data_IF_335494505248
#
_entry.id   IF_335494505248
#
_cell.length_a   1.000
_cell.length_b   1.000
_cell.length_c   1.000
_cell.angle_alpha   90.00
_cell.angle_beta   90.00
_cell.angle_gamma   90.00
#
_symmetry.space_group_name_H-M   'P 1'
#
loop_
_entity.id
_entity.type
_entity.pdbx_description
1 polymer ?
#
# COMPACT_ATOMS: atom_id res chain seq x y z
N UNK A 1 -18.38 5.80 12.98
CA UNK A 1 -18.00 4.45 13.35
C UNK A 1 -16.78 4.06 12.57
N UNK A 2 -16.20 3.04 13.33
CA UNK A 2 -14.69 2.75 12.72
C UNK A 2 -15.61 1.70 11.47
N UNK A 3 -15.37 1.82 10.49
CA UNK A 3 -15.94 0.67 9.22
C UNK A 3 -14.52 -0.53 8.98
N UNK A 4 -13.33 -0.15 8.60
CA UNK A 4 -12.26 -1.43 8.31
C UNK A 4 -10.68 -0.32 8.60
N UNK A 5 -10.07 -1.17 8.60
CA UNK A 5 -8.03 -0.94 9.42
C UNK A 5 -7.60 -1.53 8.53
N UNK A 6 -6.69 -0.81 7.38
CA UNK A 6 -5.46 -1.36 7.07
C UNK A 6 -4.07 -1.43 7.22
N UNK A 7 -2.81 -1.88 6.47
CA UNK A 7 -1.53 -1.63 6.49
C UNK A 7 -1.45 -1.51 5.09
N UNK A 8 -0.17 -1.62 5.22
CA UNK A 8 0.79 -2.10 4.10
C UNK A 8 1.61 -2.91 4.11
N UNK A 9 1.67 -3.91 2.91
CA UNK A 9 2.35 -4.81 2.65
C UNK A 9 3.06 -4.79 1.31
N UNK A 10 4.40 -5.54 0.76
CA UNK A 10 4.78 -5.54 -0.09
C UNK A 10 3.92 -6.47 -1.14
N UNK A 11 3.44 -6.42 -2.06
CA UNK A 11 3.18 -7.15 -3.32
C UNK A 11 3.84 -7.12 -4.40
N UNK A 12 4.44 -8.24 -4.75
CA UNK A 12 5.47 -8.66 -6.21
C UNK A 12 4.87 -9.76 -7.05
N UNK A 13 5.54 -9.63 -8.11
CA UNK A 13 5.03 -10.79 -9.29
C UNK A 13 6.07 -11.68 -8.94
N UNK A 14 5.97 -13.07 -8.59
CA UNK A 14 6.55 -14.16 -7.77
C UNK A 14 7.78 -14.58 -9.13
N UNK A 15 6.96 -14.59 -10.27
CA UNK A 15 7.45 -15.28 -11.16
C UNK A 15 8.55 -14.48 -11.89
N UNK A 16 8.31 -13.09 -11.76
CA UNK A 16 9.37 -12.23 -12.33
C UNK A 16 10.55 -12.40 -11.03
N UNK A 17 10.44 -12.81 -9.60
CA UNK A 17 11.17 -12.62 -8.73
C UNK A 17 11.73 -14.36 -9.20
N UNK A 18 11.51 -15.34 -9.08
CA UNK A 18 11.78 -16.56 -9.87
C UNK A 18 12.56 -16.72 -10.85
N UNK A 19 12.42 -15.78 -11.79
CA UNK A 19 12.86 -15.75 -13.31
C UNK A 19 14.08 -15.22 -12.98
N UNK A 20 14.18 -13.84 -12.03
CA UNK A 20 15.51 -13.21 -11.43
C UNK A 20 16.18 -13.85 -10.81
N UNK A 21 16.23 -15.32 -9.82
CA UNK A 21 16.63 -16.34 -9.38
C UNK A 21 16.89 -15.31 -7.99
N UNK A 22 15.99 -14.80 -7.46
CA UNK A 22 15.53 -13.85 -6.23
C UNK A 22 14.66 -14.47 -5.55
N UNK A 23 14.86 -15.05 -4.26
CA UNK A 23 13.92 -15.34 -3.24
C UNK A 23 13.74 -14.27 -2.31
N UNK A 24 12.26 -13.71 -2.28
CA UNK A 24 11.84 -12.77 -1.36
C UNK A 24 11.64 -12.84 0.27
N UNK A 25 12.25 -12.59 1.01
CA UNK A 25 11.97 -12.92 2.72
C UNK A 25 10.83 -12.85 2.71
N UNK A 26 10.17 -12.83 3.70
CA UNK A 26 8.88 -12.36 4.83
C UNK A 26 9.15 -11.34 5.23
N UNK A 27 10.72 -10.72 5.50
CA UNK A 27 10.33 -9.60 5.63
C UNK A 27 11.73 -8.78 5.21
N UNK A 28 11.49 -8.46 3.97
CA UNK A 28 12.62 -8.01 3.05
C UNK A 28 13.25 -6.70 3.44
N UNK A 29 14.25 -6.31 2.87
CA UNK A 29 15.24 -4.93 3.38
C UNK A 29 15.01 -3.79 1.81
N UNK A 30 14.92 -2.92 2.11
CA UNK A 30 15.05 -1.77 1.07
C UNK A 30 15.94 -2.41 0.06
N UNK A 31 16.74 -2.55 0.47
CA UNK A 31 18.01 -3.04 -0.04
C UNK A 31 17.73 -4.14 -1.62
N UNK A 32 17.22 -5.28 -0.69
CA UNK A 32 16.79 -6.34 -1.40
C UNK A 32 15.82 -6.37 -2.22
N UNK A 33 14.76 -5.01 -2.27
CA UNK A 33 13.90 -4.37 -2.76
C UNK A 33 14.03 -3.67 -4.17
N UNK A 34 15.06 -2.69 -3.93
CA UNK A 34 15.84 -2.39 -4.89
C UNK A 34 17.07 -3.52 -5.90
N UNK A 35 17.40 -4.32 -4.99
CA UNK A 35 17.82 -4.82 -6.21
C UNK A 35 16.95 -6.19 -6.90
N UNK A 36 16.01 -6.73 -6.62
CA UNK A 36 14.84 -7.20 -6.82
C UNK A 36 14.10 -5.91 -8.23
N UNK A 37 14.27 -4.86 -8.18
CA UNK A 37 13.84 -3.98 -8.81
C UNK A 37 14.52 -3.28 -10.07
N UNK A 38 15.83 -3.29 -9.75
CA UNK A 38 16.94 -3.65 -10.65
C UNK A 38 17.04 -4.30 -11.63
N UNK A 39 16.76 -5.65 -11.41
CA UNK A 39 16.51 -6.74 -12.52
C UNK A 39 15.54 -7.58 -13.09
N UNK A 40 14.50 -7.00 -12.15
CA UNK A 40 13.47 -7.16 -13.03
C UNK A 40 12.27 -5.73 -14.29
N UNK A 41 13.46 -4.67 -14.08
CA UNK A 41 12.90 -3.60 -14.46
C UNK A 41 13.07 -3.56 -15.83
N UNK A 42 12.60 -3.56 -16.62
CA UNK A 42 12.40 -4.11 -18.42
C UNK A 42 10.88 -3.29 -19.19
N UNK A 43 11.06 -1.87 -19.28
CA UNK A 43 10.63 -1.17 -20.00
C UNK A 43 10.37 -0.88 -21.54
N UNK A 44 9.00 -1.11 -21.76
CA UNK A 44 8.00 -0.58 -21.38
C UNK A 44 7.34 -1.33 -21.24
N UNK A 45 7.52 -3.12 -20.87
CA UNK A 45 6.94 -4.24 -20.76
C UNK A 45 6.43 -4.14 -19.46
N UNK A 46 7.52 -3.86 -17.95
CA UNK A 46 7.32 -4.12 -16.45
C UNK A 46 8.28 -3.21 -16.46
N UNK A 47 7.81 -2.01 -14.79
CA UNK A 47 8.68 -1.16 -14.32
C UNK A 47 8.76 -2.20 -12.94
N UNK A 48 10.06 -2.13 -12.49
CA UNK A 48 10.54 -2.55 -11.15
C UNK A 48 9.62 -2.69 -10.19
N UNK A 49 9.47 -1.26 -10.34
CA UNK A 49 8.58 -0.74 -8.72
C UNK A 49 7.58 0.39 -9.21
N UNK A 50 5.88 -0.10 -8.36
CA UNK A 50 5.45 0.70 -8.45
C UNK A 50 4.97 1.86 -7.63
N UNK A 51 5.02 3.17 -7.15
CA UNK A 51 5.00 3.87 -5.46
C UNK A 51 3.87 5.13 -5.88
N UNK A 52 3.53 5.41 -5.03
CA UNK A 52 2.32 6.45 -4.86
C UNK A 52 3.25 8.25 -5.17
N UNK A 53 3.20 8.51 -6.00
CA UNK A 53 4.10 10.07 -6.61
C UNK A 53 3.19 11.11 -6.64
N UNK A 54 2.16 11.00 -6.50
CA UNK A 54 0.98 11.89 -6.58
C UNK A 54 0.76 12.49 -5.53
N UNK A 55 1.10 13.71 -5.20
CA UNK A 55 0.81 14.85 -4.04
C UNK A 55 -1.02 14.90 -3.61
N UNK A 56 -1.30 14.83 -2.56
CA UNK A 56 -2.78 15.35 -2.34
C UNK A 56 -3.37 15.42 -1.07
N UNK A 57 -4.21 14.40 -0.63
CA UNK A 57 -4.65 14.13 0.31
C UNK A 57 -3.80 13.03 1.86
N UNK A 58 -2.57 12.95 1.26
CA UNK A 58 -1.99 11.91 1.75
C UNK A 58 -1.13 10.68 0.79
N UNK A 59 -1.80 11.09 -0.34
CA UNK A 59 -1.04 10.25 -1.07
C UNK A 59 0.66 9.70 -0.99
N UNK A 60 1.37 10.28 -1.64
CA UNK A 60 2.74 10.13 -1.59
C UNK A 60 3.00 9.86 -0.04
N UNK A 61 2.38 10.82 0.79
CA UNK A 61 2.81 10.89 1.94
C UNK A 61 2.58 9.87 3.62
N UNK A 62 1.69 9.21 2.71
CA UNK A 62 1.59 7.74 3.26
C UNK A 62 2.74 6.96 3.34
N UNK A 63 2.58 6.30 2.21
CA UNK A 63 4.09 6.00 1.41
C UNK A 63 5.64 6.31 1.99
N UNK A 64 5.81 7.64 1.62
CA UNK A 64 6.98 8.49 2.36
C UNK A 64 7.19 8.20 3.40
N UNK A 65 6.53 8.78 4.47
CA UNK A 65 6.12 8.52 6.77
C UNK A 65 7.13 7.25 6.70
N UNK A 66 6.28 6.36 5.93
CA UNK A 66 6.33 4.66 6.29
C UNK A 66 8.31 4.59 5.88
N UNK A 67 8.28 4.83 4.71
CA UNK A 67 10.13 4.48 4.39
C UNK A 67 10.94 5.59 5.27
N UNK A 68 10.56 6.59 5.81
CA UNK A 68 10.76 7.72 6.78
C UNK A 68 11.47 6.98 7.98
N UNK A 69 10.34 6.18 8.46
CA UNK A 69 10.08 5.67 9.52
C UNK A 69 11.00 4.49 9.52
N UNK A 70 11.23 3.56 8.68
CA UNK A 70 12.34 2.85 8.73
C UNK A 70 13.65 3.35 8.34
N UNK A 71 14.12 4.29 8.13
CA UNK A 71 15.35 4.83 8.23
C UNK A 71 15.67 5.34 9.21
N UNK A 72 15.00 5.14 10.04
CA UNK A 72 15.10 5.81 11.75
C UNK A 72 14.52 6.96 11.92
N UNK A 73 14.08 7.73 11.02
CA UNK A 73 13.73 9.30 10.87
C UNK A 73 12.12 9.83 11.70
N UNK A 74 11.85 10.93 12.33
CA UNK A 74 10.40 11.22 13.01
C UNK A 74 10.09 12.51 12.16
N UNK A 75 8.69 12.94 12.44
CA UNK A 75 8.08 13.90 12.31
C UNK A 75 8.44 15.21 12.96
N UNK A 76 8.50 14.73 14.58
CA UNK A 76 9.23 15.82 15.51
C UNK A 76 9.69 14.99 16.49
N UNK A 77 10.47 15.65 17.24
CA UNK A 77 11.16 15.32 18.67
C UNK A 77 9.85 15.22 19.37
N UNK A 78 10.33 15.01 21.14
CA UNK A 78 9.78 15.08 21.95
C UNK A 78 9.25 16.40 22.78
N UNK A 79 9.88 17.32 22.13
CA UNK A 79 9.60 18.90 22.23
C UNK A 79 8.99 19.66 20.69
N UNK A 80 8.62 18.49 20.20
CA UNK A 80 7.94 19.23 19.50
C UNK A 80 8.21 20.31 18.35
N UNK A 81 9.82 20.01 18.12
CA UNK A 81 10.27 20.70 16.94
C UNK A 81 10.16 19.70 15.89
N UNK A 82 10.05 20.19 14.59
CA UNK A 82 10.12 19.41 12.80
C UNK A 82 11.69 18.70 13.41
N UNK A 83 11.74 17.46 12.65
CA UNK A 83 12.65 16.97 12.38
C UNK A 83 13.34 16.95 10.29
N UNK A 84 12.63 17.58 9.70
CA UNK A 84 12.05 16.70 8.30
C UNK A 84 13.57 17.22 7.53
N UNK A 85 14.65 17.95 8.24
CA UNK A 85 16.07 18.13 7.71
C UNK A 85 17.12 17.28 8.42
N UNK A 86 16.42 16.71 9.53
CA UNK A 86 17.57 15.26 9.88
C UNK A 86 17.89 14.47 8.50
N UNK A 87 18.96 13.67 8.94
CA UNK A 87 19.76 12.78 7.88
C UNK A 87 18.84 11.91 7.51
N UNK A 88 17.71 11.09 8.69
CA UNK A 88 17.08 10.06 8.09
C UNK A 88 15.73 10.44 6.94
N UNK A 89 16.14 11.82 7.04
CA UNK A 89 14.29 12.29 6.11
C UNK A 89 15.01 12.69 5.04
N UNK A 90 16.32 13.40 4.79
CA UNK A 90 17.57 13.26 3.30
C UNK A 90 17.74 12.28 2.64
N UNK A 91 17.89 10.80 3.59
CA UNK A 91 18.00 9.72 3.00
C UNK A 91 16.87 8.95 2.50
N UNK A 92 15.69 8.76 3.00
CA UNK A 92 14.43 8.12 2.78
C UNK A 92 14.03 9.08 1.39
N UNK A 93 13.80 10.67 1.35
CA UNK A 93 13.41 11.13 0.33
C UNK A 93 14.96 10.80 -0.79
N UNK A 94 15.54 10.93 -0.58
CA UNK A 94 16.86 10.52 -1.49
C UNK A 94 16.34 8.90 -2.57
N UNK A 95 16.47 8.03 -1.34
CA UNK A 95 16.06 6.75 -1.77
C UNK A 95 14.61 6.59 -2.67
N UNK A 96 13.96 6.95 -2.36
CA UNK A 96 12.06 7.31 -2.70
C UNK A 96 12.43 7.90 -4.26
N UNK A 97 12.79 8.94 -4.45
CA UNK A 97 13.23 9.69 -6.01
C UNK A 97 14.19 8.48 -6.94
N UNK A 98 14.78 7.94 -5.81
CA UNK A 98 15.82 7.17 -7.05
C UNK A 98 15.16 5.96 -7.14
N UNK A 99 14.50 4.99 -6.74
CA UNK A 99 13.40 4.32 -7.04
C UNK A 99 12.49 4.44 -8.05
N UNK A 100 11.90 5.88 -8.06
CA UNK A 100 10.81 6.29 -8.73
C UNK A 100 11.21 6.69 -10.14
N UNK A 101 12.75 7.35 -10.34
CA UNK A 101 13.07 7.63 -11.66
C UNK A 101 13.87 6.77 -11.97
N UNK A 102 14.66 5.39 -11.20
CA UNK A 102 15.56 4.49 -12.17
C UNK A 102 14.59 3.40 -12.40
N UNK A 103 13.46 3.22 -11.32
CA UNK A 103 12.62 1.74 -11.80
C UNK A 103 11.44 1.99 -11.66
N UNK A 104 10.99 2.95 -11.37
CA UNK A 104 9.15 3.78 -11.54
C UNK A 104 8.37 3.95 -12.83
N UNK A 105 7.52 3.78 -13.36
CA UNK A 105 6.98 4.06 -14.58
C UNK A 105 7.10 5.65 -14.96
N UNK A 106 6.82 5.83 -16.11
CA UNK A 106 7.23 7.42 -16.46
C UNK A 106 5.81 7.67 -16.00
N UNK A 107 5.62 9.24 -15.49
CA UNK A 107 4.73 10.39 -14.96
C UNK A 107 4.62 9.82 -13.43
N UNK A 108 5.29 8.79 -12.86
CA UNK A 108 5.02 8.20 -11.18
C UNK A 108 4.54 9.66 -10.47
N UNK A 109 5.09 10.60 -10.94
CA UNK A 109 4.47 11.52 -9.71
C UNK A 109 2.71 11.84 -10.42
N UNK A 110 2.69 11.35 -11.12
CA UNK A 110 0.52 11.32 -11.42
C UNK A 110 -0.05 10.43 -10.41
N UNK A 111 1.07 9.19 -9.76
CA UNK A 111 0.26 7.76 -9.56
C UNK A 111 -0.12 8.14 -8.49
N UNK A 112 -1.53 7.70 -7.83
CA UNK A 112 -2.13 7.37 -6.60
C UNK A 112 -2.27 6.20 -6.67
N UNK A 113 -3.31 4.95 -5.80
CA UNK A 113 -3.52 3.80 -5.74
C UNK A 113 -3.86 3.56 -7.31
N UNK A 114 -5.26 4.22 -7.12
CA UNK A 114 -5.92 3.87 -8.58
C UNK A 114 -5.46 3.68 -9.94
N UNK A 115 -4.07 4.67 -10.22
CA UNK A 115 -3.44 4.39 -11.62
C UNK A 115 -2.62 3.66 -11.50
N UNK A 116 -1.66 3.11 -9.63
CA UNK A 116 -0.76 1.98 -9.92
C UNK A 116 -2.05 0.76 -9.66
N UNK A 117 -2.85 0.77 -9.41
CA UNK A 117 -3.79 -0.76 -9.68
C UNK A 117 -3.78 -1.19 -11.04
N UNK A 118 -4.16 -0.29 -11.64
CA UNK A 118 -4.32 -0.12 -13.00
C UNK A 118 -3.15 -0.97 -13.24
N UNK A 119 -2.10 -0.19 -13.45
CA UNK A 119 -0.65 -0.67 -14.02
C UNK A 119 -0.28 -1.56 -13.25
N UNK A 120 -0.87 -2.14 -12.14
CA UNK A 120 -0.42 -3.88 -11.44
C UNK A 120 -1.32 -5.01 -11.87
N UNK A 121 -2.83 -4.53 -12.57
CA UNK A 121 -3.64 -5.33 -12.50
C UNK A 121 -3.19 -5.84 -14.69
N UNK A 122 -2.71 -4.64 -15.19
CA UNK A 122 -1.91 -4.99 -16.40
C UNK A 122 -0.64 -5.50 -16.87
N UNK A 123 -0.18 -5.87 -15.48
CA UNK A 123 1.08 -6.40 -15.17
C UNK A 123 2.22 -5.82 -15.36
N UNK A 124 1.71 -4.44 -15.57
CA UNK A 124 3.18 -3.29 -16.06
C UNK A 124 4.01 -3.08 -14.58
N UNK A 125 3.68 -3.35 -13.39
CA UNK A 125 4.28 -3.33 -12.26
C UNK A 125 4.71 -4.49 -11.39
N UNK A 126 6.27 -4.93 -11.32
CA UNK A 126 6.73 -5.95 -10.83
C UNK A 126 6.85 -6.20 -9.51
N UNK A 127 6.63 -5.11 -8.73
CA UNK A 127 6.53 -4.72 -7.24
C UNK A 127 5.51 -3.55 -6.84
N UNK A 128 4.67 -3.21 -5.91
CA UNK A 128 3.89 -2.45 -5.55
C UNK A 128 4.21 -2.91 -3.49
N UNK A 129 4.20 -1.24 -3.04
CA UNK A 129 4.49 -1.61 -1.64
C UNK A 129 2.71 -0.06 -1.69
N UNK A 130 1.96 -1.17 -1.15
CA UNK A 130 0.53 -0.32 -0.88
C UNK A 130 -0.41 -0.72 0.64
N UNK A 131 -1.39 -0.47 0.45
CA UNK A 131 -2.60 -0.94 1.49
C UNK A 131 -3.03 -2.22 1.54
N UNK A 132 -3.06 -3.06 2.16
CA UNK A 132 -3.36 -4.42 2.23
C UNK A 132 -5.17 -5.05 1.47
N UNK A 133 -5.29 -3.71 1.36
CA UNK A 133 -7.36 -3.88 0.53
C UNK A 133 -6.54 -3.75 -1.13
N UNK A 134 -5.24 -3.45 -1.55
CA UNK A 134 -5.04 -3.80 -2.67
C UNK A 134 -4.93 -5.23 -3.25
N UNK A 135 -4.66 -6.44 -2.21
CA UNK A 135 -4.88 -7.75 -2.52
C UNK A 135 -6.22 -8.35 -2.94
N UNK A 136 -7.12 -8.04 -2.37
CA UNK A 136 -8.57 -8.45 -3.31
C UNK A 136 -8.96 -8.01 -4.60
N UNK A 137 -8.34 -6.54 -5.04
CA UNK A 137 -7.99 -6.33 -6.37
C UNK A 137 -7.10 -7.25 -7.46
N UNK A 138 -5.59 -7.31 -6.83
CA UNK A 138 -4.90 -7.68 -7.38
C UNK A 138 -4.74 -9.15 -7.80
N UNK A 139 -5.75 -10.25 -7.21
CA UNK A 139 -5.60 -11.61 -7.02
C UNK A 139 -7.03 -11.71 -7.80
N UNK A 140 -8.06 -11.32 -7.57
CA UNK A 140 -8.92 -11.35 -8.61
C UNK A 140 -8.91 -11.41 -10.23
N UNK A 141 -8.83 -12.67 -10.85
CA UNK A 141 -9.10 -13.22 -12.24
C UNK A 141 -9.89 -12.65 -13.04
N UNK A 142 -10.91 -11.32 -12.64
CA UNK A 142 -11.58 -10.77 -13.80
C UNK A 142 -10.79 -9.35 -13.38
N UNK A 143 -10.12 -8.86 -12.46
CA UNK A 143 -9.88 -7.77 -12.54
C UNK A 143 -8.08 -7.71 -13.19
N UNK A 144 -7.34 -8.41 -13.02
CA UNK A 144 -5.93 -8.61 -13.09
C UNK A 144 -5.62 -9.96 -13.84
N UNK A 145 -4.74 -9.20 -15.01
CA UNK A 145 -4.60 -10.33 -15.33
C UNK A 145 -2.82 -11.14 -15.02
N UNK A 146 -2.71 -11.15 -13.63
CA UNK A 146 -1.19 -11.51 -13.34
C UNK A 146 -1.87 -11.85 -11.74
N UNK A 147 -3.26 -12.16 -11.65
CA UNK A 147 -3.70 -12.73 -10.24
C UNK A 147 -3.26 -14.41 -9.85
N UNK A 148 -2.82 -14.58 -10.85
CA UNK A 148 -2.18 -16.07 -10.22
C UNK A 148 -0.17 -15.84 -10.10
N UNK A 149 0.14 -14.94 -10.72
CA UNK A 149 0.99 -15.03 -10.28
C UNK A 149 1.59 -13.36 -9.21
N UNK A 150 0.77 -13.32 -8.52
CA UNK A 150 0.92 -12.40 -7.13
C UNK A 150 1.24 -13.06 -5.53
N UNK A 151 2.22 -12.62 -5.25
CA UNK A 151 3.01 -12.92 -3.91
C UNK A 151 3.12 -11.65 -2.82
N UNK A 152 3.33 -12.25 -1.32
CA UNK A 152 2.73 -10.93 -0.85
C UNK A 152 4.35 -11.33 0.42
N UNK A 153 4.20 -10.23 0.54
CA UNK A 153 5.84 -9.77 1.95
C UNK A 153 5.20 -8.70 3.05
N UNK A 154 6.13 -8.85 3.96
CA UNK A 154 5.72 -7.51 4.93
C UNK A 154 6.25 -6.34 4.13
N UNK A 155 6.24 -5.17 4.84
CA UNK A 155 6.54 -4.06 4.46
C UNK A 155 8.35 -3.87 4.90
N UNK A 156 9.06 -3.60 3.72
CA UNK A 156 10.60 -3.44 3.92
C UNK A 156 10.95 -2.86 5.10
N UNK A 157 12.62 -3.56 5.57
CA UNK A 157 12.90 -3.11 6.56
C UNK A 157 14.50 -2.28 6.36
N UNK A 158 15.03 -1.07 7.06
CA UNK A 158 16.12 -0.35 6.76
C UNK A 158 16.78 -0.16 7.76
N UNK A 159 16.95 0.59 8.32
CA UNK A 159 18.10 0.91 9.85
C UNK A 159 16.96 0.40 10.74
N UNK A 160 15.88 0.04 10.80
CA UNK A 160 15.33 -0.34 12.08
C UNK A 160 14.68 -1.64 11.64
N UNK A 161 14.46 -2.35 12.35
CA UNK A 161 13.82 -3.41 12.13
C UNK A 161 12.13 -3.34 12.18
N UNK A 162 11.70 -1.81 11.95
CA UNK A 162 9.86 -1.66 11.90
C UNK A 162 10.07 -1.74 10.09
N UNK A 163 9.27 -2.60 9.68
CA UNK A 163 9.11 -2.37 8.06
C UNK A 163 8.22 -1.29 7.81
N UNK A 164 7.87 -1.07 6.25
CA UNK A 164 7.26 0.21 5.83
C UNK A 164 5.62 -0.21 5.91
N UNK A 165 4.98 0.13 7.45
CA UNK A 165 4.11 -0.41 7.71
C UNK A 165 3.35 1.39 8.20
N UNK A 166 2.14 1.32 7.93
CA UNK A 166 0.99 2.41 8.45
C UNK A 166 -0.06 1.45 8.98
N UNK A 167 -0.70 2.53 9.64
CA UNK A 167 -2.27 1.99 10.01
C UNK A 167 -3.38 3.14 9.48
N UNK A 168 -4.29 2.95 8.92
CA UNK A 168 -5.38 3.39 8.22
C UNK A 168 -6.78 2.89 8.49
N UNK A 169 -7.08 3.76 9.04
CA UNK A 169 -8.88 3.30 9.54
C UNK A 169 -9.21 4.44 8.63
N UNK A 170 -10.69 3.74 8.47
CA UNK A 170 -11.88 4.40 7.23
C UNK A 170 -13.05 4.00 8.45
N UNK A 171 -13.53 5.21 8.58
CA UNK A 171 -14.93 5.27 9.34
C UNK A 171 -16.12 5.68 8.62
N UNK A 172 -16.96 5.49 8.70
CA UNK A 172 -18.71 5.89 8.51
C UNK A 172 -18.96 7.01 9.36
N UNK A 173 -19.42 8.27 9.02
CA UNK A 173 -20.04 9.29 9.19
C UNK A 173 -21.24 9.49 8.88
N UNK A 174 -22.20 10.12 10.00
CA UNK A 174 -23.83 10.60 9.71
C UNK A 174 -23.34 12.51 9.36
N UNK A 175 -23.50 13.17 8.27
CA UNK A 175 -23.07 14.39 8.55
C UNK A 175 -24.48 15.39 9.05
N UNK A 176 -24.04 15.94 10.21
CA UNK A 176 -25.07 17.01 10.86
C UNK A 176 -26.21 17.33 9.76
N UNK A 177 -26.02 17.91 8.88
CA UNK A 177 -27.21 18.25 8.00
C UNK A 177 -27.92 17.20 7.30
N UNK A 178 -27.62 16.24 7.96
CA UNK A 178 -29.05 15.21 7.17
C UNK A 178 -30.46 15.11 7.29
N UNK A 179 -31.35 15.47 6.44
CA UNK A 179 -32.41 15.15 6.64
C UNK A 179 -32.68 13.69 7.25
N UNK A 180 -31.92 12.44 7.12
CA UNK A 180 -32.54 11.58 6.99
C UNK A 180 -31.32 11.12 8.20
N UNK A 181 -31.27 11.74 9.17
CA UNK A 181 -30.40 10.98 10.45
C UNK A 181 -30.64 9.60 11.08
N UNK A 182 -31.78 8.78 11.26
CA UNK A 182 -31.92 7.95 11.84
C UNK A 182 -32.01 6.67 10.67
N UNK A 183 -32.48 6.77 9.64
CA UNK A 183 -32.04 6.00 8.63
C UNK A 183 -30.43 5.94 8.13
N UNK A 184 -29.53 7.08 8.16
CA UNK A 184 -28.00 6.72 8.06
C UNK A 184 -27.59 6.29 9.56
N UNK A 185 -28.15 6.20 10.66
CA UNK A 185 -27.45 5.39 12.07
C UNK A 185 -27.02 4.26 11.33
N UNK A 186 -28.88 3.88 11.71
CA UNK A 186 -29.01 2.42 11.65
C UNK A 186 -28.45 1.58 10.38
N UNK A 187 -28.36 2.06 9.16
CA UNK A 187 -27.30 1.88 8.21
C UNK A 187 -25.81 1.97 8.38
N UNK A 188 -25.57 2.71 9.48
CA UNK A 188 -24.39 2.91 9.65
C UNK A 188 -23.62 1.87 10.21
N UNK A 189 -25.13 1.27 11.77
CA UNK A 189 -25.24 0.51 13.08
C UNK A 189 -24.99 -1.34 11.96
N UNK A 190 -25.86 -1.32 11.35
CA UNK A 190 -26.11 -2.48 10.31
C UNK A 190 -24.76 -2.59 9.15
N UNK A 191 -24.10 -1.97 8.90
CA UNK A 191 -22.87 -1.86 7.93
C UNK A 191 -21.32 -1.93 9.14
N UNK A 192 -21.58 -1.85 10.05
CA UNK A 192 -20.41 -2.02 10.90
C UNK A 192 -21.03 -3.66 11.98
N UNK A 193 -21.64 -3.69 11.55
CA UNK A 193 -22.24 -5.43 12.52
C UNK A 193 -21.43 -6.83 12.22
N UNK A 194 -21.81 -7.63 12.69
CA UNK A 194 -21.30 -8.97 12.47
C UNK A 194 -21.72 -9.99 11.20
N UNK A 195 -22.96 -9.31 10.92
CA UNK A 195 -24.25 -9.60 10.10
C UNK A 195 -23.63 -9.18 8.46
N UNK A 196 -23.11 -7.44 8.75
CA UNK A 196 -22.96 -7.69 7.58
C UNK A 196 -21.03 -7.99 7.01
N UNK A 197 -20.69 -8.09 7.87
CA UNK A 197 -19.19 -8.81 7.38
C UNK A 197 -19.48 -10.11 7.17
N UNK A 198 -20.77 -11.11 7.67
CA UNK A 198 -21.55 -12.56 7.03
C UNK A 198 -21.94 -12.35 5.80
N UNK A 199 -22.31 -11.52 5.33
CA UNK A 199 -23.32 -11.09 4.25
C UNK A 199 -22.21 -11.15 2.87
N UNK A 200 -20.95 -10.40 3.56
CA UNK A 200 -20.16 -9.54 2.30
C UNK A 200 -19.29 -10.97 2.09
N UNK A 201 -18.63 -11.58 3.16
CA UNK A 201 -17.84 -12.61 2.93
C UNK A 201 -18.43 -13.96 2.06
N UNK A 202 -20.13 -14.06 2.02
CA UNK A 202 -21.10 -15.27 1.35
C UNK A 202 -21.15 -14.25 0.34
N UNK A 203 -21.70 -12.98 -0.09
CA UNK A 203 -21.21 -12.72 -1.02
C UNK A 203 -20.68 -12.65 -2.44
N UNK A 204 -19.45 -11.90 -2.05
CA UNK A 204 -18.05 -11.36 -2.54
C UNK A 204 -16.48 -12.29 -2.04
N UNK A 205 -16.72 -12.73 -1.41
CA UNK A 205 -15.70 -13.47 -0.30
C UNK A 205 -14.61 -13.18 0.75
N UNK A 206 -14.07 -13.86 1.29
CA UNK A 206 -13.61 -12.94 2.59
C UNK A 206 -12.05 -12.36 2.63
N UNK A 207 -11.81 -11.57 1.07
CA UNK A 207 -10.97 -11.44 0.37
C UNK A 207 -11.66 -9.65 0.61
N UNK A 208 -12.66 -9.33 0.12
CA UNK A 208 -13.96 -7.93 0.30
C UNK A 208 -14.09 -7.80 1.65
N UNK A 209 -14.18 -8.59 2.90
CA UNK A 209 -14.82 -8.18 4.46
C UNK A 209 -14.15 -7.10 4.92
N UNK A 210 -14.76 -6.04 4.61
CA UNK A 210 -14.27 -4.83 6.24
C UNK A 210 -12.99 -5.68 6.93
N UNK A 211 -12.03 -5.39 7.26
CA UNK A 211 -11.24 -5.59 8.00
C UNK A 211 -11.10 -4.92 9.92
N UNK A 212 -10.80 -5.81 10.59
CA UNK A 212 -10.68 -5.04 12.14
C UNK A 212 -12.08 -3.89 12.13
N UNK A 213 -13.09 -4.44 11.80
CA UNK A 213 -14.49 -3.39 12.13
C UNK A 213 -15.13 -4.48 13.56
N UNK A 214 -15.08 -5.52 13.47
CA UNK A 214 -15.22 -6.76 14.65
C UNK A 214 -14.35 -8.23 14.55
N UNK A 215 -14.18 -8.24 15.96
CA UNK A 215 -13.23 -9.40 16.40
C UNK A 215 -14.58 -10.81 16.07
#
# INVERSE_FOLDING_TARGET
>A
APFYGESSMLMYRKDLADKAGITVADKPTWTDIKALAAKIHNPPNVYGICLRGKPGWGDNMAFLSTLVNTHGGQWFDMSWKPQLESKPWKDAITFYVDLLKNYGPPGSSANSFNEILALYNEGKCGMWIDATIAASFITDPKQSKVADKVAFAQGPQMATTKGANWLWAWALAVPAGTKNADAAQKFVTWATSKEYINLIAKSTGWATVPTGTRK
#
